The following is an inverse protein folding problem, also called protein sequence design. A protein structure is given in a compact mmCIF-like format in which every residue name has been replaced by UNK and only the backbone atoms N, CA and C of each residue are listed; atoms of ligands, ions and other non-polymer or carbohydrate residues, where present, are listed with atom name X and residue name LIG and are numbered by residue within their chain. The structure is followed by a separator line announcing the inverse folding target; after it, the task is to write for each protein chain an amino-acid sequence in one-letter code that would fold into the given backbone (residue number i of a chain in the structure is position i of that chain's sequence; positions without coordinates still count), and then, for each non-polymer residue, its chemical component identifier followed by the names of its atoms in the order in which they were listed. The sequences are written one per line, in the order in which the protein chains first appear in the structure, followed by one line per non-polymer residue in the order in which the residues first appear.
data_IF_816549496206
#
_entry.id   IF_816549496206
#
_cell.length_a   1.000
_cell.length_b   1.000
_cell.length_c   1.000
_cell.angle_alpha   90.00
_cell.angle_beta   90.00
_cell.angle_gamma   90.00
#
_symmetry.space_group_name_H-M   'P 1'
#
loop_
_entity.id
_entity.type
_entity.pdbx_description
1 polymer ?
#
# COMPACT_ATOMS: atom_id res chain seq x y z
N UNK A 1 -15.42 -14.09 -19.29
CA UNK A 1 -14.61 -13.15 -19.18
C UNK A 1 -14.77 -13.35 -17.33
N UNK A 2 -14.27 -13.63 -16.85
CA UNK A 2 -14.55 -12.89 -15.06
C UNK A 2 -13.91 -11.47 -15.26
N UNK A 3 -14.10 -10.35 -14.47
CA UNK A 3 -13.81 -9.27 -14.14
C UNK A 3 -12.98 -9.16 -12.98
N UNK A 4 -11.90 -8.61 -12.84
CA UNK A 4 -11.23 -8.70 -11.63
C UNK A 4 -10.64 -7.13 -11.36
N UNK A 5 -11.41 -6.65 -10.10
CA UNK A 5 -10.77 -5.29 -9.84
C UNK A 5 -9.76 -5.48 -8.83
N UNK A 6 -8.75 -4.25 -9.52
CA UNK A 6 -7.38 -4.15 -8.46
C UNK A 6 -7.54 -2.85 -7.65
N UNK A 7 -7.90 -2.53 -6.53
CA UNK A 7 -8.27 -1.76 -6.32
C UNK A 7 -6.43 -1.05 -5.44
N UNK A 8 -6.30 -0.04 -5.55
CA UNK A 8 -4.81 0.80 -5.26
C UNK A 8 -5.26 2.08 -4.85
N UNK A 9 -4.30 2.80 -3.33
CA UNK A 9 -4.83 4.06 -2.68
C UNK A 9 -3.34 5.02 -3.03
N UNK A 10 -2.32 4.18 -3.19
CA UNK A 10 -1.17 4.43 -2.93
C UNK A 10 -0.11 4.29 -3.92
N UNK A 11 0.92 5.13 -4.21
CA UNK A 11 2.30 4.62 -5.28
C UNK A 11 3.03 3.33 -4.91
N UNK A 12 3.41 2.67 -3.49
CA UNK A 12 3.55 1.93 -2.81
C UNK A 12 2.99 0.74 -3.33
N UNK A 13 1.27 0.82 -3.20
CA UNK A 13 0.22 -0.50 -3.18
C UNK A 13 0.79 -0.73 -4.74
N UNK A 14 0.80 -0.07 -6.22
CA UNK A 14 0.70 -0.25 -7.30
C UNK A 14 1.68 -0.55 -7.49
N UNK A 15 2.80 -0.40 -6.88
CA UNK A 15 4.25 -1.21 -7.34
C UNK A 15 4.29 -2.67 -7.14
N UNK A 16 4.01 -2.60 -5.96
CA UNK A 16 3.44 -4.45 -5.84
C UNK A 16 2.34 -5.22 -6.63
N UNK A 17 1.39 -4.38 -7.02
CA UNK A 17 0.36 -4.87 -7.52
C UNK A 17 0.51 -5.07 -9.24
N UNK A 18 1.16 -4.00 -9.73
CA UNK A 18 1.31 -3.79 -11.07
C UNK A 18 1.55 -5.47 -12.19
N UNK A 19 2.52 -6.36 -11.45
CA UNK A 19 3.25 -7.74 -11.65
C UNK A 19 1.93 -8.43 -11.95
N UNK A 20 0.90 -8.53 -11.01
CA UNK A 20 -0.45 -8.94 -10.52
C UNK A 20 -1.67 -7.97 -11.96
N UNK A 21 -1.76 -6.86 -11.73
CA UNK A 21 -2.15 -6.40 -12.97
C UNK A 21 -2.26 -6.53 -14.31
N UNK A 22 -0.67 -6.99 -14.33
CA UNK A 22 -0.18 -7.17 -15.55
C UNK A 22 -0.71 -8.78 -16.21
N UNK A 23 -0.50 -9.65 -15.48
CA UNK A 23 -0.80 -10.81 -15.20
C UNK A 23 -2.08 -11.27 -15.75
N UNK A 24 -2.98 -10.33 -15.29
CA UNK A 24 -4.69 -10.42 -15.03
C UNK A 24 -5.19 -9.97 -16.82
N UNK A 25 -4.38 -8.46 -17.29
CA UNK A 25 -4.73 -8.14 -18.43
C UNK A 25 -4.41 -8.60 -19.81
N UNK A 26 -3.14 -9.53 -19.73
CA UNK A 26 -2.66 -10.51 -20.40
C UNK A 26 -3.46 -11.71 -20.26
N UNK A 27 -4.27 -11.95 -19.56
CA UNK A 27 -5.17 -13.67 -20.00
C UNK A 27 -6.66 -12.96 -20.42
N UNK A 28 -6.60 -14.16 -21.44
CA UNK A 28 -7.40 -14.21 -22.08
C UNK A 28 -9.09 -14.51 -21.39
N UNK A 29 -9.32 -14.80 -20.78
CA UNK A 29 -10.11 -15.56 -19.56
C UNK A 29 -10.66 -14.01 -18.67
N UNK A 30 -9.27 -13.76 -18.19
CA UNK A 30 -10.03 -12.18 -17.35
C UNK A 30 -10.20 -10.94 -17.70
N UNK A 31 -11.08 -10.04 -17.22
CA UNK A 31 -10.79 -8.65 -17.69
C UNK A 31 -10.14 -8.02 -16.69
N UNK A 32 -9.86 -7.40 -16.48
CA UNK A 32 -8.88 -6.17 -15.59
C UNK A 32 -9.63 -5.25 -15.31
N UNK A 33 -9.82 -4.70 -14.22
CA UNK A 33 -10.34 -3.68 -13.77
C UNK A 33 -9.69 -2.84 -12.75
N UNK A 34 -9.06 -1.70 -12.93
CA UNK A 34 -8.88 -0.66 -12.04
C UNK A 34 -9.45 0.43 -11.07
N UNK A 35 -9.33 0.41 -10.30
CA UNK A 35 -9.99 1.72 -9.09
C UNK A 35 -8.82 2.03 -8.40
N UNK A 36 -8.75 3.17 -8.71
CA UNK A 36 -7.41 4.60 -8.10
C UNK A 36 -8.40 5.00 -6.60
N UNK A 37 -7.84 5.67 -5.98
CA UNK A 37 -8.21 5.95 -4.48
C UNK A 37 -7.20 6.67 -3.65
N UNK A 38 -7.63 7.27 -2.79
CA UNK A 38 -6.94 8.03 -1.96
C UNK A 38 -5.44 9.12 -2.36
N UNK A 39 -4.85 8.51 -1.89
CA UNK A 39 -3.13 9.66 -2.28
C UNK A 39 -2.89 9.37 -4.00
N UNK A 40 -3.45 8.55 -4.47
CA UNK A 40 -3.27 8.46 -5.65
C UNK A 40 -3.90 9.88 -6.59
N UNK A 41 -4.89 10.24 -5.96
CA UNK A 41 -6.19 11.08 -6.26
C UNK A 41 -5.68 12.55 -6.03
N UNK A 42 -4.29 12.66 -4.87
CA UNK A 42 -4.28 13.96 -4.09
C UNK A 42 -2.93 14.51 -5.07
N UNK A 43 -3.14 15.76 -5.34
CA UNK A 43 -1.87 16.91 -5.69
C UNK A 43 -0.89 16.88 -4.71
N UNK A 44 -1.50 16.77 -3.46
CA UNK A 44 -0.44 16.78 -2.33
C UNK A 44 1.08 15.60 -2.26
N UNK A 45 0.15 14.23 -3.17
CA UNK A 45 1.46 13.05 -3.20
C UNK A 45 1.26 12.69 -4.80
N UNK A 46 1.33 14.05 -5.53
CA UNK A 46 2.41 14.15 -7.08
C UNK A 46 1.03 13.36 -8.07
N UNK A 47 0.00 13.09 -7.72
CA UNK A 47 -0.89 12.46 -8.82
C UNK A 47 -0.85 11.20 -9.22
N UNK A 48 -0.07 10.16 -8.41
CA UNK A 48 0.41 9.03 -8.72
C UNK A 48 -0.23 8.02 -9.66
N UNK A 49 -1.63 8.46 -9.55
CA UNK A 49 -2.38 7.99 -10.60
C UNK A 49 -1.71 7.83 -12.51
N UNK A 50 -1.16 8.55 -12.49
CA UNK A 50 -0.40 8.86 -13.55
C UNK A 50 0.43 7.96 -13.90
N UNK A 51 1.06 7.65 -12.80
CA UNK A 51 1.79 6.42 -13.08
C UNK A 51 1.63 5.48 -13.94
N UNK A 52 0.36 4.77 -13.64
CA UNK A 52 -0.40 3.61 -13.67
C UNK A 52 -0.71 4.12 -15.10
N UNK A 53 -1.30 4.83 -15.54
CA UNK A 53 -1.80 5.70 -16.78
C UNK A 53 -0.36 5.60 -17.56
N UNK A 54 0.60 6.04 -17.38
CA UNK A 54 1.88 5.78 -18.08
C UNK A 54 2.22 4.11 -18.24
N UNK A 55 2.16 3.34 -17.49
CA UNK A 55 2.25 1.94 -17.95
C UNK A 55 1.46 1.51 -18.57
N UNK A 56 0.32 1.96 -19.27
CA UNK A 56 -0.65 1.41 -19.81
C UNK A 56 -1.61 0.91 -19.65
N UNK A 57 -2.08 0.96 -18.10
CA UNK A 57 -2.95 0.43 -17.40
C UNK A 57 -4.50 1.47 -17.87
N UNK A 58 -5.96 1.30 -18.04
CA UNK A 58 -7.17 2.25 -17.60
C UNK A 58 -7.42 2.16 -16.42
N UNK A 59 -7.69 3.59 -16.15
CA UNK A 59 -8.29 3.19 -14.54
C UNK A 59 -9.75 3.57 -14.98
N UNK A 60 -10.24 2.34 -14.18
CA UNK A 60 -11.92 2.44 -15.08
C UNK A 60 -12.43 3.25 -14.11
N UNK A 61 -12.43 3.71 -12.41
CA UNK A 61 -12.91 4.90 -11.74
C UNK A 61 -11.74 4.75 -10.59
N UNK A 62 -12.06 6.68 -10.21
CA UNK A 62 -11.07 7.21 -9.79
C UNK A 62 -12.72 7.50 -8.28
N UNK A 63 -12.16 7.06 -7.01
CA UNK A 63 -12.79 7.44 -5.49
C UNK A 63 -12.08 8.34 -4.94
N UNK A 64 -12.15 9.57 -4.79
CA UNK A 64 -11.68 10.84 -4.30
C UNK A 64 -12.59 10.47 -2.78
N UNK A 65 -11.32 10.38 -1.75
CA UNK A 65 -12.05 10.25 0.01
C UNK A 65 -10.87 11.00 0.87
N UNK A 66 -9.95 11.64 0.06
CA UNK A 66 -9.08 12.13 1.21
C UNK A 66 -9.15 13.35 1.06
N UNK A 67 -9.27 13.49 2.60
CA UNK A 67 -9.41 15.17 3.39
C UNK A 67 -8.00 14.96 3.74
N UNK A 68 -7.86 16.80 3.17
CA UNK A 68 -6.05 17.01 3.31
C UNK A 68 -6.31 17.28 5.19
N UNK A 69 -6.42 16.33 5.80
CA UNK A 69 -5.92 16.73 7.54
C UNK A 69 -5.52 15.30 8.10
N UNK A 70 -4.48 15.75 8.60
CA UNK A 70 -4.29 14.37 9.24
C UNK A 70 -4.76 14.12 10.77
N UNK A 71 -6.24 14.26 10.78
CA UNK A 71 -7.03 14.45 12.27
C UNK A 71 -7.63 13.23 12.16
N UNK A 72 -7.66 12.37 13.33
CA UNK A 72 -8.41 10.93 13.45
C UNK A 72 -9.78 11.47 12.84
N UNK A 73 -10.60 12.44 13.65
CA UNK A 73 -11.90 13.13 12.74
C UNK A 73 -12.26 12.75 10.87
N UNK A 74 -10.77 13.72 10.01
CA UNK A 74 -10.93 13.66 9.04
C UNK A 74 -10.60 12.26 8.11
N UNK A 75 -9.64 11.13 9.33
CA UNK A 75 -9.68 9.72 8.70
C UNK A 75 -10.73 9.28 8.54
N UNK A 76 -11.46 9.38 9.46
CA UNK A 76 -12.69 8.64 9.56
C UNK A 76 -13.84 9.16 8.88
N UNK A 77 -14.17 10.39 8.30
CA UNK A 77 -14.67 10.64 7.21
C UNK A 77 -14.55 10.61 6.20
N UNK A 78 -12.94 10.61 5.77
CA UNK A 78 -12.38 10.05 4.57
C UNK A 78 -13.08 8.31 4.46
N UNK A 79 -12.94 7.52 5.16
CA UNK A 79 -13.37 6.12 5.40
C UNK A 79 -14.65 5.91 4.76
N UNK A 80 -15.58 7.24 5.13
CA UNK A 80 -17.11 6.92 5.08
C UNK A 80 -17.43 7.68 3.93
N UNK A 81 -16.55 8.69 3.15
CA UNK A 81 -16.93 9.36 1.68
C UNK A 81 -16.12 8.00 0.55
N UNK A 82 -14.98 7.17 1.33
CA UNK A 82 -14.44 6.37 0.58
C UNK A 82 -15.63 5.26 -0.04
N UNK A 83 -16.35 5.08 1.43
CA UNK A 83 -17.53 3.50 1.41
C UNK A 83 -18.78 4.09 0.14
N UNK A 84 -18.92 5.83 0.28
CA UNK A 84 -20.16 6.22 -0.99
C UNK A 84 -19.40 6.11 -2.13
N UNK A 85 -18.68 6.31 -2.46
CA UNK A 85 -17.78 6.50 -3.50
C UNK A 85 -17.70 5.19 -4.17
N UNK A 86 -17.05 3.94 -3.44
CA UNK A 86 -16.77 2.38 -3.56
C UNK A 86 -18.46 2.05 -3.92
N UNK A 87 -19.24 2.55 -3.31
CA UNK A 87 -20.94 2.03 -3.77
C UNK A 87 -21.04 2.46 -5.27
N UNK A 88 -20.73 3.45 -5.76
CA UNK A 88 -21.06 3.86 -6.86
C UNK A 88 -20.21 3.38 -7.90
N UNK A 89 -19.07 2.99 -7.85
CA UNK A 89 -17.83 2.29 -8.46
C UNK A 89 -18.15 0.79 -8.73
N UNK A 90 -18.88 0.17 -7.70
CA UNK A 90 -19.36 -1.02 -7.54
C UNK A 90 -20.43 -1.29 -8.22
N UNK A 91 -21.83 -0.54 -8.44
CA UNK A 91 -22.70 -0.23 -9.14
C UNK A 91 -22.66 -0.65 -10.86
N UNK A 92 -21.36 0.61 -11.17
CA UNK A 92 -21.12 0.91 -12.45
C UNK A 92 -20.03 -0.39 -13.09
N UNK A 93 -18.86 -0.83 -12.19
CA UNK A 93 -17.90 -1.71 -12.81
C UNK A 93 -18.84 -3.61 -12.57
N UNK A 94 -19.46 -3.34 -11.66
CA UNK A 94 -19.92 -5.29 -11.30
C UNK A 94 -18.75 -5.95 -11.75
N UNK A 95 -18.07 -6.14 -10.79
CA UNK A 95 -16.72 -7.13 -10.61
C UNK A 95 -17.51 -8.41 -9.75
N UNK A 96 -16.80 -9.23 -10.56
CA UNK A 96 -16.76 -10.57 -10.19
C UNK A 96 -15.89 -10.95 -8.95
N UNK A 97 -14.56 -10.57 -8.67
CA UNK A 97 -13.32 -10.28 -7.45
C UNK A 97 -12.85 -9.05 -7.46
N UNK A 98 -12.99 -8.69 -5.99
CA UNK A 98 -11.86 -7.46 -5.87
C UNK A 98 -10.59 -7.81 -5.52
N UNK A 99 -9.41 -7.29 -5.47
CA UNK A 99 -7.98 -7.79 -4.94
C UNK A 99 -7.62 -6.73 -3.84
N UNK A 100 -6.81 -6.68 -2.98
CA UNK A 100 -7.11 -5.98 -2.41
C UNK A 100 -5.42 -6.11 -1.29
N UNK A 101 -5.02 -5.27 -1.39
CA UNK A 101 -3.37 -5.09 -0.66
C UNK A 101 -3.51 -4.66 0.70
N UNK A 102 -2.59 -5.37 1.51
CA UNK A 102 -2.80 -4.24 3.15
C UNK A 102 -3.68 -4.48 4.11
N UNK A 103 -3.39 -3.36 4.68
CA UNK A 103 -4.23 -2.70 5.89
C UNK A 103 -4.42 -1.13 5.62
N UNK A 104 -4.91 -0.45 4.89
CA UNK A 104 -4.79 0.67 4.75
C UNK A 104 -6.48 1.17 5.28
N UNK A 105 -7.00 2.19 5.73
CA UNK A 105 -8.20 2.72 5.41
C UNK A 105 -9.16 2.73 4.79
N UNK A 106 -8.28 3.37 3.49
CA UNK A 106 -9.02 3.07 2.40
C UNK A 106 -9.31 1.98 1.71
N UNK A 107 -8.34 0.78 1.88
CA UNK A 107 -9.18 -0.51 1.87
C UNK A 107 -9.93 -1.02 2.58
N UNK A 108 -10.16 -0.87 4.09
CA UNK A 108 -10.76 -1.14 4.60
C UNK A 108 -12.39 -0.68 4.06
N UNK A 109 -12.24 0.42 3.94
CA UNK A 109 -13.55 1.50 2.88
C UNK A 109 -14.20 0.35 1.95
N UNK A 110 -13.44 0.27 0.92
CA UNK A 110 -13.47 -0.58 0.08
C UNK A 110 -14.18 -1.74 0.24
N UNK A 111 -13.46 -3.19 1.03
CA UNK A 111 -13.87 -4.31 1.71
C UNK A 111 -15.13 -4.36 2.20
N UNK A 112 -15.41 -3.04 2.94
CA UNK A 112 -16.48 -3.19 3.96
C UNK A 112 -17.49 -2.58 2.96
N UNK A 113 -17.37 -1.99 2.03
CA UNK A 113 -18.83 -1.67 0.74
C UNK A 113 -18.84 -3.33 0.24
N UNK A 114 -17.93 -3.74 -0.30
CA UNK A 114 -17.58 -5.10 -1.06
C UNK A 114 -19.05 -6.30 -0.82
N UNK A 115 -18.49 -6.16 1.04
CA UNK A 115 -19.69 -6.89 1.91
C UNK A 115 -21.07 -6.57 1.78
N UNK A 116 -21.40 -5.42 1.31
CA UNK A 116 -22.97 -5.64 1.22
C UNK A 116 -23.49 -5.20 -0.17
N UNK A 117 -22.63 -5.64 -1.38
CA UNK A 117 -22.78 -5.66 -2.76
C UNK A 117 -22.42 -7.36 -3.00
N UNK A 118 -22.55 -7.78 -1.88
CA UNK A 118 -21.63 -9.71 -1.96
C UNK A 118 -20.66 -10.00 -3.30
N UNK A 119 -19.50 -8.98 -3.43
CA UNK A 119 -18.48 -8.78 -4.12
C UNK A 119 -17.23 -9.87 -3.55
N UNK A 120 -17.15 -11.13 -4.14
CA UNK A 120 -15.87 -11.77 -3.09
C UNK A 120 -14.57 -10.84 -3.11
N UNK A 121 -13.90 -10.91 -1.93
CA UNK A 121 -12.51 -10.50 -1.58
C UNK A 121 -11.24 -11.47 -1.80
N UNK A 122 -9.80 -10.60 -2.95
CA UNK A 122 -8.98 -11.39 -2.73
C UNK A 122 -8.07 -10.38 -1.99
N UNK A 123 -7.78 -11.21 -0.43
CA UNK A 123 -6.78 -10.05 0.49
C UNK A 123 -5.69 -10.68 0.42
N UNK A 124 -4.53 -9.70 0.05
CA UNK A 124 -2.85 -10.14 -0.38
C UNK A 124 -2.46 -9.44 0.81
N UNK A 125 -1.16 -10.05 1.68
CA UNK A 125 -0.56 -9.57 2.64
C UNK A 125 -1.15 -9.55 4.27
N UNK A 126 -2.78 -10.54 4.02
CA UNK A 126 -3.26 -10.67 5.23
C UNK A 126 -2.30 -11.72 6.55
N UNK A 127 -2.79 -11.34 7.56
CA UNK A 127 -1.84 -12.07 8.66
C UNK A 127 -0.48 -11.25 9.53
N UNK A 128 -0.61 -10.30 8.46
CA UNK A 128 1.08 -9.85 9.18
C UNK A 128 0.91 -8.77 10.18
N UNK A 129 1.68 -8.85 11.20
CA UNK A 129 1.67 -7.52 12.47
C UNK A 129 1.96 -6.14 12.21
N UNK A 130 1.60 -5.52 12.68
CA UNK A 130 2.27 -3.77 12.52
C UNK A 130 2.14 -3.55 13.99
N UNK A 131 2.70 -4.09 15.62
CA UNK A 131 2.68 -3.28 16.26
C UNK A 131 2.76 -1.74 16.57
N UNK A 132 1.67 -1.46 17.41
CA UNK A 132 1.76 0.03 17.54
C UNK A 132 1.19 0.96 17.04
N UNK A 133 0.52 0.40 15.96
CA UNK A 133 -0.57 1.10 14.85
C UNK A 133 -1.39 0.25 14.78
N UNK A 134 -2.60 1.01 14.54
CA UNK A 134 -4.12 0.90 14.41
C UNK A 134 -4.47 -0.20 13.02
N UNK A 135 -3.65 0.41 12.21
CA UNK A 135 -3.41 -0.77 10.91
C UNK A 135 -3.66 -2.48 10.71
N UNK A 136 -2.80 -2.76 12.54
CA UNK A 136 -3.14 -4.19 12.52
C UNK A 136 -4.76 -4.43 12.64
N UNK A 137 -5.34 -3.85 13.41
CA UNK A 137 -6.88 -4.01 13.35
C UNK A 137 -7.87 -3.93 12.50
N UNK A 138 -7.33 -2.97 11.29
CA UNK A 138 -7.49 -2.87 10.29
C UNK A 138 -7.51 -4.13 8.65
N UNK A 139 -6.74 -4.67 8.93
CA UNK A 139 -5.87 -5.51 8.20
C UNK A 139 -6.46 -6.97 9.10
N UNK A 140 -6.67 -7.40 9.91
CA UNK A 140 -7.48 -8.05 10.54
C UNK A 140 -9.21 -8.31 10.20
N UNK A 141 -9.72 -7.28 10.65
CA UNK A 141 -10.72 -6.69 9.93
C UNK A 141 -11.31 -6.88 8.12
N UNK A 142 -9.98 -6.50 7.37
CA UNK A 142 -10.22 -6.57 6.05
C UNK A 142 -10.18 -8.49 5.84
N UNK A 143 -9.02 -8.73 6.53
CA UNK A 143 -9.04 -10.45 6.66
C UNK A 143 -10.54 -10.94 6.77
N UNK A 144 -10.92 -10.85 7.97
CA UNK A 144 -12.50 -11.23 7.92
C UNK A 144 -13.59 -10.91 7.12
N UNK A 145 -13.35 -10.29 6.64
CA UNK A 145 -14.38 -9.75 5.32
C UNK A 145 -14.33 -10.48 3.91
N UNK A 146 -13.19 -10.92 3.54
CA UNK A 146 -12.60 -11.65 2.73
C UNK A 146 -12.74 -12.56 2.53
N UNK A 147 -12.56 -13.15 1.28
CA UNK A 147 -13.05 -15.17 1.05
C UNK A 147 -11.53 -15.45 0.36
N UNK A 148 -11.11 -15.21 -0.30
CA UNK A 148 -9.70 -15.57 -0.92
C UNK A 148 -8.26 -14.52 0.36
N UNK A 149 -7.15 -15.54 0.88
CA UNK A 149 -6.03 -15.00 1.46
C UNK A 149 -5.23 -15.25 1.04
N UNK A 150 -4.20 -14.50 0.48
CA UNK A 150 -2.55 -14.67 -0.13
C UNK A 150 -1.80 -14.35 0.48
N UNK A 151 -1.39 -14.86 1.59
CA UNK A 151 0.05 -14.50 2.51
C UNK A 151 1.02 -14.92 2.47
N UNK A 152 2.30 -13.67 2.91
CA UNK A 152 3.19 -13.69 2.40
C UNK A 152 4.54 -14.55 3.16
N UNK A 153 4.11 -15.11 4.51
CA UNK A 153 4.90 -16.42 4.97
C UNK A 153 3.75 -17.15 5.90
N UNK A 154 4.25 -18.71 5.89
CA UNK A 154 3.65 -19.80 6.57
C UNK A 154 3.15 -19.26 8.22
N UNK A 155 4.02 -18.38 8.92
CA UNK A 155 3.22 -18.05 9.82
C UNK A 155 2.08 -17.23 9.55
N UNK A 156 1.85 -16.80 9.02
CA UNK A 156 1.09 -15.62 8.89
C UNK A 156 -0.30 -16.11 8.21
N UNK A 157 0.08 -17.00 7.09
CA UNK A 157 -1.27 -18.38 6.84
C UNK A 157 -1.55 -18.71 8.13
N UNK A 158 -1.05 -19.37 9.24
CA UNK A 158 -1.54 -20.17 10.45
C UNK A 158 -2.06 -18.65 11.03
N UNK A 159 -1.65 -17.61 11.03
CA UNK A 159 -2.06 -16.70 11.97
C UNK A 159 -4.03 -16.31 11.18
N UNK A 160 -4.00 -15.87 9.89
CA UNK A 160 -5.08 -16.09 9.25
C UNK A 160 -6.00 -17.37 9.54
N UNK A 161 -5.31 -18.39 9.43
CA UNK A 161 -6.40 -19.77 9.90
C UNK A 161 -6.94 -19.55 11.11
N UNK A 162 -6.23 -19.20 12.42
CA UNK A 162 -6.73 -18.98 13.83
C UNK A 162 -7.38 -17.78 13.65
N UNK A 163 -7.44 -16.48 12.91
CA UNK A 163 -8.59 -16.01 12.83
C UNK A 163 -10.04 -16.43 12.36
N UNK A 164 -10.11 -17.61 11.81
CA UNK A 164 -11.26 -18.56 11.59
C UNK A 164 -10.98 -18.95 10.44
N UNK A 165 -10.75 -18.69 9.55
CA UNK A 165 -10.76 -18.47 7.93
C UNK A 165 -10.32 -20.65 7.26
N UNK A 166 -10.91 -20.23 6.17
CA UNK A 166 -10.49 -22.04 6.17
C UNK A 166 -9.33 -22.20 5.38
N UNK A 167 -8.19 -23.14 6.04
CA UNK A 167 -7.27 -23.52 5.38
C UNK A 167 -7.20 -23.38 4.01
N UNK A 168 -8.24 -23.83 2.51
CA UNK A 168 -8.29 -24.52 1.50
C UNK A 168 -8.42 -22.91 0.94
N UNK A 169 -8.78 -22.02 1.88
CA UNK A 169 -8.84 -20.95 0.93
C UNK A 169 -7.60 -19.64 1.37
N UNK A 170 -6.48 -20.19 2.03
CA UNK A 170 -5.60 -19.51 2.82
C UNK A 170 -4.21 -19.98 2.28
N UNK A 171 -3.46 -19.12 1.28
CA UNK A 171 -2.21 -19.72 0.32
C UNK A 171 -0.77 -19.05 1.10
N UNK A 172 -0.08 -19.58 1.33
CA UNK A 172 1.28 -18.75 1.45
C UNK A 172 1.97 -18.68 0.13
N UNK A 173 2.14 -17.95 -0.44
CA UNK A 173 2.57 -17.20 -2.10
C UNK A 173 3.47 -16.26 -1.84
N UNK A 174 4.09 -16.26 -0.57
CA UNK A 174 5.31 -14.98 -0.56
C UNK A 174 5.17 -13.79 -0.67
N UNK A 175 6.04 -12.87 -0.44
CA UNK A 175 6.26 -11.42 -0.52
C UNK A 175 5.98 -11.20 -2.05
N UNK A 176 4.99 -10.20 -2.17
CA UNK A 176 5.27 -9.72 -3.79
C UNK A 176 6.19 -8.70 -4.27
N UNK A 177 6.69 -8.33 -3.23
CA UNK A 177 7.34 -7.10 -3.55
C UNK A 177 9.20 -7.95 -3.57
N UNK A 178 9.54 -9.24 -3.74
CA UNK A 178 10.56 -9.97 -3.68
C UNK A 178 9.93 -10.78 -5.26
N UNK A 179 9.29 -11.15 -5.18
CA UNK A 179 9.21 -11.13 -7.32
C UNK A 179 9.65 -10.12 -7.94
N UNK A 180 9.13 -8.97 -7.66
CA UNK A 180 9.73 -7.30 -8.18
C UNK A 180 10.76 -7.48 -8.38
N UNK A 181 11.87 -7.56 -7.09
CA UNK A 181 13.29 -7.04 -6.73
C UNK A 181 13.76 -8.28 -7.64
N UNK A 182 13.92 -9.99 -7.73
CA UNK A 182 13.92 -10.86 -8.66
C UNK A 182 13.73 -10.85 -9.88
N UNK A 183 12.88 -10.23 -10.24
CA UNK A 183 12.77 -9.70 -12.08
C UNK A 183 12.77 -8.32 -12.44
N UNK A 184 13.36 -7.39 -11.85
CA UNK A 184 13.65 -5.94 -11.80
C UNK A 184 15.18 -5.90 -12.37
N UNK A 185 15.31 -4.91 -13.67
CA UNK A 185 16.89 -4.98 -13.66
C UNK A 185 16.76 -3.40 -13.02
N UNK A 186 18.35 -3.78 -12.07
CA UNK A 186 19.03 -2.61 -11.63
C UNK A 186 20.02 -2.02 -12.18
N UNK A 187 20.38 -0.92 -11.77
CA UNK A 187 21.11 -0.25 -11.94
C UNK A 187 22.79 -0.48 -11.09
N UNK A 188 23.58 0.07 -12.15
CA UNK A 188 25.17 -0.34 -11.54
C UNK A 188 25.43 0.83 -10.60
N UNK A 189 26.39 0.48 -9.73
CA UNK A 189 26.64 1.34 -8.39
C UNK A 189 26.55 2.85 -9.27
N UNK A 190 27.65 3.22 -10.16
CA UNK A 190 28.05 4.12 -10.94
C UNK A 190 26.68 5.31 -11.55
N UNK A 191 25.56 4.05 -11.99
CA UNK A 191 24.42 4.53 -12.71
C UNK A 191 23.42 5.40 -11.42
N UNK A 192 23.45 4.75 -10.29
CA UNK A 192 22.58 4.84 -9.41
C UNK A 192 23.26 6.16 -8.91
N UNK A 193 24.93 6.29 -8.50
CA UNK A 193 25.43 7.75 -7.98
C UNK A 193 24.84 8.70 -8.83
N UNK A 194 25.31 8.20 -10.21
CA UNK A 194 24.68 9.79 -11.35
C UNK A 194 23.57 10.04 -11.19
N UNK A 195 22.45 9.41 -11.45
CA UNK A 195 20.74 9.35 -10.85
C UNK A 195 20.27 9.31 -9.97
N UNK A 196 21.08 9.81 -8.90
CA UNK A 196 21.01 10.29 -7.18
C UNK A 196 21.56 11.74 -7.24
N UNK A 197 22.46 11.64 -8.17
CA UNK A 197 23.57 13.24 -8.01
C UNK A 197 24.29 12.82 -6.29
N UNK A 198 24.43 11.51 -6.06
CA UNK A 198 25.23 11.85 -5.04
C UNK A 198 26.13 10.21 -4.85
N UNK A 199 27.31 10.28 -4.44
CA UNK A 199 28.43 9.54 -3.98
C UNK A 199 28.17 8.59 -2.84
N UNK A 200 28.34 7.19 -3.23
CA UNK A 200 27.67 6.48 -1.80
C UNK A 200 28.98 5.99 -1.27
N UNK A 201 30.21 6.61 -1.50
CA UNK A 201 31.29 6.22 -0.98
C UNK A 201 31.59 4.26 -0.65
N UNK A 202 32.49 4.15 0.06
CA UNK A 202 32.73 2.85 0.53
C UNK A 202 31.82 2.58 1.85
N UNK A 203 31.69 3.55 2.50
CA UNK A 203 30.85 3.21 4.02
C UNK A 203 29.20 3.86 3.68
N UNK A 204 28.21 3.53 3.33
CA UNK A 204 26.87 3.94 2.98
C UNK A 204 25.64 3.27 3.84
N UNK A 205 25.11 4.26 4.11
CA UNK A 205 23.78 4.00 4.81
C UNK A 205 22.08 4.26 4.36
N UNK A 206 21.11 3.45 4.18
CA UNK A 206 20.23 3.83 3.42
C UNK A 206 19.33 3.65 4.74
N UNK A 207 18.63 4.95 4.76
CA UNK A 207 17.74 5.19 6.34
C UNK A 207 16.14 5.60 6.04
N UNK A 208 15.35 4.41 6.29
CA UNK A 208 14.18 4.71 6.08
C UNK A 208 13.66 4.74 7.47
N UNK A 209 12.99 6.00 7.93
CA UNK A 209 12.04 6.26 9.34
C UNK A 209 10.67 6.37 8.72
N UNK A 210 10.16 5.63 9.95
CA UNK A 210 8.97 5.47 10.28
C UNK A 210 8.38 5.75 11.66
N UNK A 211 7.79 6.60 11.72
CA UNK A 211 6.97 6.74 13.30
C UNK A 211 6.37 6.12 13.46
N UNK A 212 5.69 5.74 15.12
CA UNK A 212 5.03 4.73 15.40
C UNK A 212 3.94 5.61 15.91
N UNK A 213 2.54 5.32 15.16
CA UNK A 213 0.84 5.80 15.78
C UNK A 213 0.64 6.21 16.71
N UNK A 214 1.12 5.03 18.05
CA UNK A 214 0.21 4.74 19.25
C UNK A 214 1.02 5.05 20.16
N UNK A 215 2.34 5.70 20.06
CA UNK A 215 2.99 5.80 21.13
C UNK A 215 2.75 7.57 21.43
N UNK A 216 3.35 7.45 22.68
CA UNK A 216 3.49 9.11 23.71
C UNK A 216 4.20 10.12 22.92
N UNK A 217 5.74 9.55 22.22
CA UNK A 217 6.62 10.23 22.18
C UNK A 217 6.65 11.05 20.27
N UNK A 218 6.73 12.17 20.76
CA UNK A 218 6.30 12.41 19.48
C UNK A 218 7.85 12.02 17.88
N UNK A 219 6.87 11.97 17.18
CA UNK A 219 7.88 12.01 15.66
C UNK A 219 9.11 12.45 15.33
N UNK A 220 8.96 13.82 15.83
CA UNK A 220 10.21 14.84 16.01
C UNK A 220 11.66 14.27 17.10
N UNK A 221 10.77 13.77 18.28
CA UNK A 221 11.84 13.15 19.14
C UNK A 221 12.42 12.29 18.90
N UNK A 222 11.60 11.13 18.41
CA UNK A 222 12.58 9.57 17.77
C UNK A 222 13.12 9.89 16.91
N UNK A 223 13.17 10.71 15.73
CA UNK A 223 14.09 11.44 14.59
C UNK A 223 15.06 11.87 15.14
N UNK A 224 14.54 12.85 15.72
CA UNK A 224 15.98 13.48 16.69
C UNK A 224 17.47 12.41 17.17
N UNK A 225 16.73 11.74 17.71
CA UNK A 225 17.52 10.64 18.21
C UNK A 225 18.01 9.69 17.59
N UNK A 226 17.46 9.35 16.28
CA UNK A 226 18.38 9.03 15.62
C UNK A 226 19.10 9.45 14.73
N UNK A 227 18.84 11.31 14.00
CA UNK A 227 19.66 12.08 13.94
C UNK A 227 20.88 12.35 14.84
N UNK A 228 20.80 12.12 15.83
CA UNK A 228 22.22 12.30 17.13
C UNK A 228 23.02 11.39 16.96
N UNK A 229 22.69 10.18 16.83
CA UNK A 229 23.41 8.84 16.81
C UNK A 229 23.95 8.86 15.33
N UNK A 230 23.31 9.15 14.04
CA UNK A 230 23.94 9.00 13.07
C UNK A 230 25.15 10.15 12.94
N UNK A 231 25.05 11.37 13.66
CA UNK A 231 25.91 12.41 13.36
C UNK A 231 26.86 11.96 13.49
N UNK A 232 27.51 11.10 14.69
CA UNK A 232 28.24 10.79 15.50
C UNK A 232 29.25 10.15 14.15
N UNK A 233 28.79 9.41 13.51
CA UNK A 233 29.39 8.68 12.18
C UNK A 233 29.78 9.14 11.47
N UNK A 234 30.69 10.19 11.05
CA UNK A 234 30.78 10.99 9.46
C UNK A 234 31.37 10.85 8.39
N UNK A 235 31.55 9.60 8.95
CA UNK A 235 32.62 9.03 7.82
C UNK A 235 31.50 7.78 6.97
N UNK A 236 30.12 7.72 7.50
CA UNK A 236 29.18 7.06 6.16
C UNK A 236 28.29 8.30 5.65
N UNK A 237 28.20 7.80 4.23
CA UNK A 237 27.38 8.69 3.63
C UNK A 237 26.15 8.05 3.84
N UNK A 238 25.29 8.90 3.94
CA UNK A 238 24.10 8.40 4.46
C UNK A 238 22.56 9.18 3.34
N UNK A 239 21.78 7.99 2.96
CA UNK A 239 20.55 8.32 2.06
C UNK A 239 19.73 8.56 2.85
N UNK A 240 18.97 8.82 3.30
CA UNK A 240 17.53 9.32 3.82
C UNK A 240 15.96 8.80 2.30
N UNK A 241 15.52 7.57 2.51
CA UNK A 241 14.10 7.82 2.08
C UNK A 241 13.62 8.60 2.49
N UNK A 242 12.06 9.25 2.00
CA UNK A 242 11.51 10.20 2.95
C UNK A 242 10.14 9.37 2.66
N UNK A 243 9.25 8.66 3.75
CA UNK A 243 7.90 8.03 3.32
C UNK A 243 6.78 9.18 2.50
N UNK A 244 6.44 9.11 2.08
CA UNK A 244 5.12 10.17 1.18
C UNK A 244 4.52 10.40 2.19
N UNK A 245 4.26 9.39 3.33
CA UNK A 245 3.35 9.32 4.32
C UNK A 245 3.50 10.13 5.62
N UNK A 246 4.90 11.06 5.52
CA UNK A 246 5.17 12.09 6.69
C UNK A 246 5.69 13.31 6.01
N UNK A 247 5.70 13.80 4.68
CA UNK A 247 5.75 14.62 4.42
C UNK A 247 5.06 15.76 4.82
N UNK A 248 5.36 16.03 6.48
CA UNK A 248 4.80 17.66 6.80
C UNK A 248 5.50 18.78 6.04
N UNK A 249 4.97 19.25 5.64
CA UNK A 249 5.78 21.09 4.68
C UNK A 249 6.93 21.53 5.56
N UNK A 250 7.97 21.04 5.14
CA UNK A 250 8.76 22.10 5.97
C UNK A 250 8.84 23.61 6.05
N UNK A 251 7.75 23.68 7.35
CA UNK A 251 7.67 24.98 7.84
C UNK A 251 8.76 25.64 6.98
N UNK A 252 7.88 26.93 5.95
CA UNK A 252 9.57 27.92 5.49
C UNK A 252 9.94 29.09 6.95
N UNK A 253 10.96 29.33 6.57
CA UNK A 253 11.37 30.60 7.87
C UNK A 253 10.23 31.50 8.09
#
# INVERSE_FOLDING_TARGET
MRKICIITGSRAEYGLLSGLMKRIDESEDLKLQVIATNMHLSPEFGLTYKEIEKDGFVIDKRVEMLLSSDTSNATAKSVGLGMIGFADAYEDLRPDLIVVLGDRYEILAAVSTALFFKIPVAHLHGGEITEGAYDDAIRHAITKMSHLHFTSTEEYRQRVIQLGESPDRVFNVGAIGVENIKKGSFLSKKELENSLDFELGDKSLLVTFHPVTLETCTAQEQCNNLLEVLAKHPDYRILFTLSLIHISEPTRP
#
